data_IF_888786003468
#
_entry.id   IF_888786003468
#
_cell.length_a   1.000
_cell.length_b   1.000
_cell.length_c   1.000
_cell.angle_alpha   90.00
_cell.angle_beta   90.00
_cell.angle_gamma   90.00
#
_symmetry.space_group_name_H-M   'P 1'
#
loop_
_entity.id
_entity.type
_entity.pdbx_description
1 polymer ?
#
# COMPACT_ATOMS: atom_id res chain seq x y z
N UNK A 1 -10.29 3.50 22.51
CA UNK A 1 -9.91 4.71 22.16
C UNK A 1 -9.67 5.10 21.04
N UNK A 2 -10.48 6.14 20.81
CA UNK A 2 -11.22 7.22 19.17
C UNK A 2 -10.40 8.37 19.15
N UNK A 3 -8.78 7.77 19.12
CA UNK A 3 -8.58 9.39 18.74
C UNK A 3 -9.10 10.41 17.79
N UNK A 4 -9.40 11.31 18.33
CA UNK A 4 -10.00 12.41 17.57
C UNK A 4 -9.67 12.55 15.93
N UNK A 5 -10.37 12.92 15.01
CA UNK A 5 -10.07 13.21 13.62
C UNK A 5 -8.61 13.86 13.33
N UNK A 6 -7.88 13.78 12.61
CA UNK A 6 -6.56 13.86 12.68
C UNK A 6 -6.20 13.79 11.15
N UNK A 7 -5.18 14.61 10.95
CA UNK A 7 -4.68 14.70 9.26
C UNK A 7 -3.76 13.23 8.95
N UNK A 8 -3.10 12.88 10.11
CA UNK A 8 -2.01 11.63 10.21
C UNK A 8 -3.31 10.41 10.42
N UNK A 9 -4.23 10.69 11.45
CA UNK A 9 -5.02 9.47 10.81
C UNK A 9 -6.25 9.27 9.75
N UNK A 10 -6.61 10.29 8.69
CA UNK A 10 -6.86 10.42 7.48
C UNK A 10 -5.65 9.47 6.55
N UNK A 11 -4.06 9.87 6.49
CA UNK A 11 -3.33 9.33 6.08
C UNK A 11 -2.65 7.69 6.33
N UNK A 12 -3.27 7.84 7.72
CA UNK A 12 -3.32 6.05 7.94
C UNK A 12 -4.73 4.84 7.18
N UNK A 13 -5.64 5.96 7.31
CA UNK A 13 -6.70 5.14 6.48
C UNK A 13 -6.36 5.07 5.14
N UNK A 14 -5.68 6.57 4.50
CA UNK A 14 -5.30 6.14 2.93
C UNK A 14 -4.18 4.84 2.81
N UNK A 15 -3.53 5.00 3.33
CA UNK A 15 -2.40 3.88 3.32
C UNK A 15 -2.82 2.75 3.56
N UNK A 16 -4.00 2.58 4.40
CA UNK A 16 -4.85 0.99 4.52
C UNK A 16 -5.57 0.64 2.94
N UNK A 17 -5.98 1.47 2.64
CA UNK A 17 -6.58 1.65 1.78
C UNK A 17 -6.11 1.29 0.22
N UNK A 18 -4.96 1.67 0.34
CA UNK A 18 -3.93 1.71 -0.60
C UNK A 18 -3.52 -0.21 -0.44
N UNK A 19 -3.10 -1.08 0.77
CA UNK A 19 -2.78 -1.77 1.15
C UNK A 19 -3.88 -2.95 0.29
N UNK A 20 -5.04 -2.52 1.23
CA UNK A 20 -6.15 -3.13 0.80
C UNK A 20 -6.35 -3.07 -0.83
N UNK A 21 -6.40 -2.60 -1.48
CA UNK A 21 -6.67 -2.67 -3.20
C UNK A 21 -5.47 -3.27 -3.79
N UNK A 22 -4.89 -3.24 -3.35
CA UNK A 22 -3.41 -3.60 -4.07
C UNK A 22 -3.24 -5.33 -3.34
N UNK A 23 -3.63 -6.17 -2.44
CA UNK A 23 -3.77 -7.02 -2.21
C UNK A 23 -4.83 -7.81 -2.18
N UNK A 24 -6.31 -6.82 -2.34
CA UNK A 24 -7.63 -7.33 -2.22
C UNK A 24 -7.92 -8.13 -0.83
N UNK A 25 -7.50 -7.82 0.38
CA UNK A 25 -7.29 -8.32 1.62
C UNK A 25 -7.97 -7.13 2.59
N UNK A 26 -9.38 -7.36 3.19
CA UNK A 26 -9.61 -6.89 3.88
C UNK A 26 -8.56 -6.39 5.16
N UNK A 27 -8.64 -4.87 6.19
CA UNK A 27 -7.89 -5.05 7.46
C UNK A 27 -8.85 -6.00 8.20
N UNK A 28 -9.96 -5.84 8.37
CA UNK A 28 -10.22 -7.18 9.30
C UNK A 28 -10.60 -8.25 8.49
N UNK A 29 -9.33 -9.04 7.88
CA UNK A 29 -9.88 -10.32 7.51
C UNK A 29 -9.29 -11.34 8.42
N UNK A 30 -9.71 -12.50 8.86
CA UNK A 30 -9.68 -13.25 9.89
C UNK A 30 -7.97 -13.69 9.60
N UNK A 31 -7.21 -13.64 8.54
CA UNK A 31 -5.99 -13.79 8.31
C UNK A 31 -5.23 -12.71 9.68
N UNK A 32 -5.53 -11.18 9.32
CA UNK A 32 -4.82 -10.61 10.68
C UNK A 32 -4.95 -10.66 12.29
N UNK A 33 -5.89 -11.86 12.50
CA UNK A 33 -5.87 -11.66 14.21
C UNK A 33 -4.29 -12.24 15.12
N UNK A 34 -4.64 -12.43 16.32
CA UNK A 34 -3.31 -12.18 17.04
C UNK A 34 -2.32 -11.31 16.97
N UNK A 35 -2.62 -10.23 16.81
CA UNK A 35 -1.30 -8.53 16.61
C UNK A 35 -1.39 -8.47 15.48
N UNK A 36 -1.25 -9.13 14.16
CA UNK A 36 -1.16 -9.15 12.56
C UNK A 36 -1.77 -7.98 12.20
N UNK A 37 -1.49 -7.64 11.12
CA UNK A 37 -2.35 -6.46 10.09
C UNK A 37 -1.89 -6.45 8.65
N UNK A 38 -2.74 -5.99 7.91
CA UNK A 38 -2.13 -5.68 6.33
C UNK A 38 -0.79 -5.30 6.35
N UNK A 39 -0.62 -4.13 7.02
CA UNK A 39 0.68 -3.52 7.06
C UNK A 39 2.02 -4.40 7.24
N UNK A 40 1.71 -5.48 8.09
CA UNK A 40 2.65 -6.00 8.87
C UNK A 40 2.79 -7.33 7.75
N UNK A 41 1.74 -7.73 7.02
CA UNK A 41 1.65 -8.60 6.01
C UNK A 41 2.11 -8.24 4.45
N UNK A 42 2.24 -7.07 4.36
CA UNK A 42 2.79 -6.78 3.14
C UNK A 42 4.54 -5.88 3.34
N UNK A 43 4.36 -5.55 4.69
CA UNK A 43 6.00 -4.88 5.31
C UNK A 43 6.96 -6.11 5.31
N UNK A 44 6.43 -7.92 5.46
CA UNK A 44 7.07 -9.00 5.82
C UNK A 44 7.44 -9.49 4.30
N UNK A 45 6.87 -8.88 3.06
CA UNK A 45 7.38 -9.68 1.76
C UNK A 45 7.76 -8.39 1.22
N UNK A 46 7.84 -7.18 1.26
CA UNK A 46 8.71 -5.73 1.05
C UNK A 46 10.36 -6.17 1.22
N UNK A 47 11.09 -5.27 0.01
CA UNK A 47 10.21 -5.28 -1.36
C UNK A 47 10.35 -6.41 -1.97
N UNK A 48 10.98 -7.72 -1.65
CA UNK A 48 11.70 -8.75 -2.23
C UNK A 48 10.72 -9.57 -2.64
N UNK A 49 9.59 -9.46 -2.26
CA UNK A 49 8.32 -10.51 -2.57
C UNK A 49 6.77 -9.70 -2.84
N UNK A 50 6.94 -8.69 -3.12
CA UNK A 50 5.91 -7.90 -3.48
C UNK A 50 4.80 -8.48 -4.14
N UNK A 51 5.45 -9.30 -5.33
CA UNK A 51 3.83 -9.82 -6.00
C UNK A 51 3.65 -11.20 -5.42
N UNK A 52 4.19 -11.65 -4.38
CA UNK A 52 3.11 -12.92 -3.57
C UNK A 52 2.44 -12.19 -2.65
N UNK A 53 2.40 -11.04 -2.64
CA UNK A 53 1.22 -10.49 -1.40
C UNK A 53 -0.06 -9.57 -2.32
N UNK A 54 0.34 -9.24 -3.87
CA UNK A 54 -0.29 -8.45 -4.29
C UNK A 54 -1.97 -9.42 -4.83
N UNK A 55 -2.52 -8.61 -5.20
CA UNK A 55 -3.43 -9.42 -6.04
C UNK A 55 -3.29 -9.13 -7.50
N UNK A 56 -2.87 -9.94 -8.34
CA UNK A 56 -2.18 -9.62 -9.75
C UNK A 56 -3.28 -10.04 -10.70
N UNK A 57 -4.30 -10.05 -10.31
CA UNK A 57 -6.11 -10.48 -11.17
C UNK A 57 -6.25 -8.62 -11.23
N UNK A 58 -6.41 -7.66 -10.29
CA UNK A 58 -6.56 -6.56 -10.21
C UNK A 58 -5.49 -5.49 -11.19
N UNK A 59 -4.23 -6.55 -11.69
CA UNK A 59 -3.17 -5.30 -12.34
C UNK A 59 -2.83 -6.29 -13.67
N UNK A 60 -3.45 -7.03 -13.98
CA UNK A 60 -3.40 -7.69 -15.68
C UNK A 60 -4.73 -7.65 -16.03
N UNK A 61 -5.06 -6.24 -16.03
CA UNK A 61 -5.79 -5.45 -17.37
C UNK A 61 -5.56 -5.38 -18.58
N UNK A 62 -6.36 -6.28 -19.50
CA UNK A 62 -5.89 -6.62 -21.28
C UNK A 62 -5.61 -5.39 -21.71
N UNK A 63 -5.56 -3.91 -20.98
CA UNK A 63 -5.27 -2.89 -21.87
C UNK A 63 -3.68 -2.27 -21.08
N UNK A 64 -3.29 -2.98 -20.08
CA UNK A 64 -2.09 -2.68 -19.68
C UNK A 64 -0.72 -3.85 -19.50
N UNK A 65 -0.03 -3.24 -21.05
CA UNK A 65 0.76 -3.86 -21.63
C UNK A 65 2.28 -4.08 -20.43
N UNK A 66 2.23 -3.88 -19.04
CA UNK A 66 3.31 -4.08 -18.24
C UNK A 66 3.91 -5.14 -18.50
N UNK A 67 5.25 -5.53 -18.59
CA UNK A 67 6.20 -6.31 -18.52
C UNK A 67 6.02 -6.50 -16.58
N UNK A 68 6.50 -7.86 -16.58
CA UNK A 68 6.57 -8.30 -15.28
C UNK A 68 7.73 -7.63 -14.24
N UNK A 69 9.08 -7.30 -14.70
CA UNK A 69 9.62 -6.31 -14.20
C UNK A 69 9.12 -5.43 -13.72
N UNK A 70 8.64 -4.53 -14.73
CA UNK A 70 8.02 -3.07 -14.76
C UNK A 70 6.70 -2.69 -13.61
N UNK A 71 6.01 -4.02 -13.52
CA UNK A 71 5.19 -4.31 -12.54
C UNK A 71 5.29 -4.58 -11.29
N UNK A 72 6.60 -5.54 -11.04
CA UNK A 72 7.17 -5.49 -9.54
C UNK A 72 7.87 -4.24 -9.31
N UNK A 73 8.35 -3.73 -10.15
CA UNK A 73 8.52 -2.13 -9.88
C UNK A 73 7.69 -1.16 -9.08
N UNK A 74 6.47 -1.52 -10.34
CA UNK A 74 4.89 -0.51 -10.04
C UNK A 74 4.59 -0.96 -7.99
N UNK A 75 4.45 -2.28 -7.99
CA UNK A 75 4.42 -2.51 -7.22
C UNK A 75 5.22 -1.84 -5.77
N UNK A 76 6.34 -2.35 -5.90
CA UNK A 76 7.64 -1.86 -4.80
C UNK A 76 6.94 -0.37 -4.64
N UNK A 77 7.19 0.37 -5.36
CA UNK A 77 6.88 1.74 -5.14
C UNK A 77 5.72 2.26 -4.86
N UNK A 78 4.71 1.53 -5.12
CA UNK A 78 3.39 1.54 -4.49
C UNK A 78 3.50 1.07 -2.84
N UNK A 79 3.40 -0.03 -2.47
CA UNK A 79 3.95 -0.68 -1.24
C UNK A 79 4.46 0.33 -0.41
N UNK A 80 5.75 1.02 -1.09
CA UNK A 80 6.79 1.86 -0.32
C UNK A 80 5.81 3.20 0.12
N UNK A 81 4.82 3.53 -0.23
CA UNK A 81 4.20 4.61 0.00
C UNK A 81 3.24 4.57 0.86
N UNK A 82 2.52 2.99 0.86
CA UNK A 82 1.25 2.54 1.48
C UNK A 82 1.83 2.27 2.91
N UNK A 83 2.95 1.66 3.14
CA UNK A 83 3.96 1.65 4.05
C UNK A 83 4.13 2.73 4.98
N UNK A 84 4.84 3.82 4.71
CA UNK A 84 5.14 5.13 4.92
C UNK A 84 3.86 5.93 5.53
N UNK A 85 2.62 6.09 4.97
CA UNK A 85 1.11 6.49 5.59
C UNK A 85 1.04 5.69 6.35
N UNK A 86 1.10 4.46 6.45
CA UNK A 86 0.79 3.40 7.69
C UNK A 86 1.80 3.71 8.70
N UNK A 87 2.67 4.24 8.70
CA UNK A 87 3.60 4.03 10.29
C UNK A 87 2.75 3.96 11.32
N UNK A 88 3.24 3.42 13.01
CA UNK A 88 2.28 3.00 13.97
C UNK A 88 2.69 5.07 14.54
N UNK A 89 3.79 5.47 14.34
CA UNK A 89 4.08 6.52 15.07
C UNK A 89 3.34 8.02 14.07
N UNK A 90 2.01 8.60 14.30
CA UNK A 90 2.37 9.60 13.88
C UNK A 90 2.72 10.95 13.11
N UNK A 91 4.02 10.97 13.90
CA UNK A 91 5.26 12.20 13.41
C UNK A 91 5.76 11.31 12.40
N UNK A 92 6.01 9.93 12.22
CA UNK A 92 7.05 9.44 11.22
C UNK A 92 6.11 8.84 9.79
N UNK A 93 4.73 9.34 10.15
CA UNK A 93 4.20 8.90 8.62
C UNK A 93 4.21 9.92 7.59
N UNK A 94 4.22 9.30 6.21
CA UNK A 94 4.61 10.73 5.35
C UNK A 94 3.40 11.27 4.88
N UNK A 95 3.67 12.85 4.83
CA UNK A 95 2.63 14.11 4.55
C UNK A 95 1.74 13.70 3.59
N UNK A 96 0.59 13.79 3.57
CA UNK A 96 -0.74 13.37 2.33
C UNK A 96 -0.15 13.96 0.85
N UNK A 97 0.72 15.08 1.13
CA UNK A 97 0.67 15.67 -0.09
C UNK A 97 2.17 14.80 -1.27
N UNK A 98 3.31 14.64 -0.65
CA UNK A 98 4.12 13.75 -0.56
C UNK A 98 3.99 11.91 -1.02
N UNK A 99 2.35 11.86 -0.74
CA UNK A 99 2.02 10.46 -0.48
C UNK A 99 1.32 10.38 -2.45
N UNK A 100 0.42 11.59 -2.65
CA UNK A 100 0.26 12.01 -3.74
C UNK A 100 1.02 11.80 -4.69
N UNK A 101 2.21 13.00 -4.91
CA UNK A 101 2.91 12.99 -5.19
C UNK A 101 3.85 12.28 -5.82
N UNK A 102 4.66 11.31 -4.90
CA UNK A 102 4.53 9.49 -5.49
C UNK A 102 4.05 8.32 -5.82
N UNK A 103 2.69 8.67 -6.03
CA UNK A 103 1.76 7.91 -6.48
C UNK A 103 1.35 8.83 -7.70
N UNK A 104 1.61 9.74 -7.89
CA UNK A 104 1.08 10.17 -9.09
C UNK A 104 2.67 10.06 -10.12
N UNK A 105 3.58 10.15 -9.93
CA UNK A 105 4.84 9.48 -10.54
C UNK A 105 4.81 8.09 -11.11
N UNK A 106 4.63 7.58 -10.23
CA UNK A 106 4.16 5.73 -10.33
C UNK A 106 3.25 5.89 -11.28
N UNK A 107 2.21 6.53 -11.35
CA UNK A 107 1.05 6.44 -12.46
C UNK A 107 1.55 6.99 -13.72
N UNK A 108 2.37 8.03 -13.47
CA UNK A 108 3.20 8.58 -14.82
C UNK A 108 4.43 7.32 -15.41
N UNK A 109 4.61 6.69 -14.57
CA UNK A 109 6.09 6.03 -15.13
C UNK A 109 5.21 4.35 -15.51
N UNK A 110 3.76 4.50 -14.96
CA UNK A 110 3.38 2.59 -15.27
C UNK A 110 1.90 2.77 -15.56
N UNK A 111 1.37 3.86 -15.83
CA UNK A 111 0.29 3.80 -15.90
C UNK A 111 -0.47 4.39 -17.34
#
# INVERSE_FOLDING_TARGET
MGGGVSVEGDVYSYGTLLLEMFTAKRPTDPLFQGGQSIRSYVAAAYPERVTAVADLSLLQHEERNLDEESLEESLVSVFRVALRCTEESPRARMLTRDAIRELAGVRDAYG
#
